data_IF_143356201958
#
_entry.id   IF_143356201958
#
_cell.length_a   1.000
_cell.length_b   1.000
_cell.length_c   1.000
_cell.angle_alpha   90.00
_cell.angle_beta   90.00
_cell.angle_gamma   90.00
#
_symmetry.space_group_name_H-M   'P 1'
#
loop_
_entity.id
_entity.type
_entity.pdbx_description
1 polymer ?
#
# COMPACT_ATOMS: atom_id res chain seq x y z
N UNK A 1 -13.54 -14.00 -39.00
CA UNK A 1 -12.66 -14.51 -37.61
C UNK A 1 -11.22 -13.76 -37.61
N UNK A 2 -10.88 -13.22 -38.50
CA UNK A 2 -9.21 -12.63 -39.08
C UNK A 2 -9.39 -11.16 -37.92
N UNK A 3 -10.69 -10.94 -37.47
CA UNK A 3 -10.46 -9.29 -36.96
C UNK A 3 -10.38 -9.64 -35.57
N UNK A 4 -11.06 -10.49 -35.16
CA UNK A 4 -11.14 -10.93 -33.48
C UNK A 4 -9.74 -11.40 -33.18
N UNK A 5 -9.21 -11.59 -33.97
CA UNK A 5 -7.66 -12.34 -33.11
C UNK A 5 -6.61 -10.76 -33.09
N UNK A 6 -6.81 -9.93 -34.42
CA UNK A 6 -5.62 -8.73 -34.28
C UNK A 6 -6.31 -7.72 -33.00
N UNK A 7 -7.39 -7.62 -32.51
CA UNK A 7 -7.93 -7.18 -31.39
C UNK A 7 -7.57 -7.57 -30.32
N UNK A 8 -7.20 -9.04 -30.02
CA UNK A 8 -6.89 -9.74 -29.07
C UNK A 8 -5.74 -9.55 -28.84
N UNK A 9 -4.36 -9.64 -30.06
CA UNK A 9 -3.35 -9.32 -30.36
C UNK A 9 -2.60 -7.91 -29.69
N UNK A 10 -3.73 -6.87 -30.41
CA UNK A 10 -3.45 -5.46 -29.71
C UNK A 10 -3.57 -4.92 -28.21
N UNK A 11 -4.62 -5.58 -27.59
CA UNK A 11 -4.83 -5.89 -25.97
C UNK A 11 -3.64 -6.57 -25.53
N UNK A 12 -3.28 -7.22 -25.78
CA UNK A 12 -1.97 -8.18 -24.94
C UNK A 12 -0.84 -7.19 -25.14
N UNK A 13 -0.44 -6.09 -26.07
CA UNK A 13 0.82 -5.64 -26.13
C UNK A 13 0.54 -4.28 -25.26
N UNK A 14 -0.44 -4.01 -24.77
CA UNK A 14 -0.12 -2.76 -23.56
C UNK A 14 -0.31 -3.25 -22.07
N UNK A 15 0.43 -4.44 -22.55
CA UNK A 15 0.89 -4.69 -21.04
C UNK A 15 2.14 -3.25 -20.25
N UNK A 16 1.80 -2.17 -19.41
CA UNK A 16 2.79 -1.65 -18.83
C UNK A 16 3.86 -2.16 -18.35
N UNK A 17 4.40 -1.98 -18.76
CA UNK A 17 6.45 -2.42 -18.38
C UNK A 17 6.46 -1.30 -17.09
N UNK A 18 6.06 -2.42 -16.46
CA UNK A 18 6.32 -1.36 -14.56
C UNK A 18 8.14 -2.06 -14.55
N UNK A 19 8.51 -1.17 -15.11
CA UNK A 19 10.03 -0.77 -14.48
C UNK A 19 10.13 -0.61 -13.21
N UNK A 20 10.73 -1.88 -12.68
CA UNK A 20 11.34 -1.70 -11.23
C UNK A 20 10.98 -1.13 -10.27
N UNK A 21 9.65 -1.66 -9.71
CA UNK A 21 9.15 -0.80 -8.43
C UNK A 21 8.02 -1.86 -8.07
N UNK A 22 8.03 -2.33 -6.98
CA UNK A 22 6.71 -3.03 -6.14
C UNK A 22 5.36 -2.31 -6.48
N UNK A 23 4.41 -3.08 -7.29
CA UNK A 23 2.88 -2.47 -7.99
C UNK A 23 2.23 -1.93 -7.41
N UNK A 24 2.54 -1.27 -6.16
CA UNK A 24 1.54 -0.61 -5.29
C UNK A 24 1.42 0.77 -5.44
N UNK A 25 1.10 1.63 -4.10
CA UNK A 25 1.07 2.99 -3.96
C UNK A 25 2.89 3.43 -4.23
N UNK A 26 2.76 4.69 -4.76
CA UNK A 26 4.30 5.29 -4.84
C UNK A 26 4.43 6.51 -3.79
N UNK A 27 5.22 6.66 -2.75
CA UNK A 27 5.17 8.00 -2.20
C UNK A 27 6.15 8.90 -2.54
N UNK A 28 6.17 9.78 -3.41
CA UNK A 28 7.12 10.46 -3.32
C UNK A 28 7.07 12.74 -2.77
N UNK A 29 8.48 12.59 -2.62
CA UNK A 29 8.61 13.94 -2.21
C UNK A 29 9.90 14.94 -2.51
N UNK A 30 9.79 15.67 -2.69
CA UNK A 30 11.28 16.68 -3.59
C UNK A 30 11.19 17.46 -2.30
N UNK A 31 12.56 17.10 -2.29
CA UNK A 31 13.84 17.83 -1.27
C UNK A 31 14.93 18.27 -1.69
N UNK A 32 15.26 19.46 -1.99
CA UNK A 32 16.25 20.34 -3.09
C UNK A 32 16.44 19.99 -4.14
N UNK A 33 17.45 19.48 -4.30
CA UNK A 33 18.19 18.23 -6.18
C UNK A 33 17.59 17.03 -5.72
N UNK A 34 16.67 16.43 -4.75
CA UNK A 34 16.49 15.14 -4.78
C UNK A 34 14.83 15.00 -4.63
N UNK A 35 14.69 13.34 -4.80
CA UNK A 35 13.11 12.77 -5.01
C UNK A 35 13.68 11.73 -3.62
N UNK A 36 13.02 11.86 -2.62
CA UNK A 36 12.57 10.84 -1.60
C UNK A 36 11.39 10.25 -1.92
N UNK A 37 11.73 8.83 -2.78
CA UNK A 37 10.43 8.14 -3.41
C UNK A 37 10.16 6.86 -2.54
N UNK A 38 9.69 6.46 -1.90
CA UNK A 38 8.92 5.45 -1.36
C UNK A 38 7.86 4.41 -2.20
N UNK A 39 8.35 3.01 -2.36
CA UNK A 39 7.67 2.11 -2.91
C UNK A 39 6.39 1.37 -2.10
N UNK A 40 5.34 1.05 -2.42
CA UNK A 40 4.68 -0.51 -1.16
C UNK A 40 4.39 -1.54 -2.31
N UNK A 41 3.95 -2.67 -1.31
CA UNK A 41 3.70 -4.01 -2.64
C UNK A 41 2.53 -3.59 -2.57
N UNK A 42 1.39 -3.22 -2.01
CA UNK A 42 0.14 -2.85 -1.64
C UNK A 42 -0.69 -1.76 -2.35
N UNK A 43 -1.68 -2.42 -3.13
CA UNK A 43 -2.45 -1.42 -3.78
C UNK A 43 -3.94 -0.73 -2.94
N UNK A 44 -3.84 0.33 -2.44
CA UNK A 44 -4.73 1.05 -2.12
C UNK A 44 -4.25 1.28 -0.29
N UNK A 45 -5.29 1.39 0.53
CA UNK A 45 -5.21 1.69 1.96
C UNK A 45 -4.85 0.61 2.30
N UNK A 46 -4.17 0.39 3.14
CA UNK A 46 -3.23 -0.84 4.01
C UNK A 46 -4.24 -1.06 4.98
N UNK A 47 -4.01 -2.12 5.54
CA UNK A 47 -5.05 -2.67 6.85
C UNK A 47 -3.99 -3.19 7.91
N UNK A 48 -4.66 -2.75 9.33
CA UNK A 48 -3.56 -3.35 10.33
C UNK A 48 -4.00 -4.79 10.78
N UNK A 49 -2.82 -5.21 10.77
CA UNK A 49 -2.07 -6.60 11.15
C UNK A 49 -2.01 -7.13 9.61
N UNK A 50 -1.78 -6.58 8.81
CA UNK A 50 -1.20 -6.99 7.39
C UNK A 50 0.35 -6.86 7.00
N UNK A 51 1.10 -7.60 6.44
CA UNK A 51 2.63 -7.34 6.40
C UNK A 51 3.00 -5.88 5.29
N UNK A 52 3.24 -5.36 5.30
CA UNK A 52 3.54 -4.36 4.37
C UNK A 52 4.72 -3.69 3.67
N UNK A 53 5.29 -4.02 2.68
CA UNK A 53 6.85 -4.15 1.75
C UNK A 53 7.00 -2.60 1.27
N UNK A 54 7.86 -1.90 2.19
CA UNK A 54 8.26 -0.46 1.55
C UNK A 54 9.97 -0.98 0.74
N UNK A 55 9.59 -0.44 0.17
CA UNK A 55 11.32 0.10 -1.03
C UNK A 55 11.46 1.43 -0.97
N UNK A 56 12.52 1.77 -0.55
CA UNK A 56 13.25 3.31 -0.32
C UNK A 56 14.18 3.95 -1.10
N UNK A 57 14.11 4.62 -1.64
CA UNK A 57 14.71 4.77 -3.22
C UNK A 57 14.91 6.42 -2.69
N UNK A 58 16.44 7.20 -3.40
CA UNK A 58 16.74 8.36 -3.40
C UNK A 58 16.90 9.11 -4.77
N UNK A 59 16.43 9.29 -5.41
CA UNK A 59 16.22 9.65 -6.84
C UNK A 59 16.74 11.54 -7.39
N UNK A 60 17.40 11.58 -8.14
CA UNK A 60 17.67 13.15 -8.51
C UNK A 60 16.26 13.60 -9.15
N UNK A 61 16.09 14.81 -9.11
CA UNK A 61 15.03 15.50 -9.24
C UNK A 61 14.97 15.78 -10.99
N UNK A 62 16.28 16.12 -11.28
CA UNK A 62 15.92 16.56 -12.98
C UNK A 62 15.64 15.22 -14.03
N UNK A 63 16.50 13.97 -13.66
CA UNK A 63 16.99 12.66 -14.56
C UNK A 63 15.90 11.95 -13.85
N UNK A 64 15.83 11.64 -12.58
CA UNK A 64 14.47 10.62 -11.80
C UNK A 64 15.71 9.48 -11.76
N UNK A 65 16.94 9.59 -12.25
CA UNK A 65 17.81 8.31 -11.44
C UNK A 65 18.29 8.30 -10.37
N UNK A 66 18.41 6.99 -9.83
CA UNK A 66 19.16 6.51 -8.30
C UNK A 66 20.21 7.63 -8.45
N UNK A 67 20.03 8.03 -6.84
CA UNK A 67 21.72 9.01 -6.73
C UNK A 67 22.91 7.65 -6.27
N UNK A 68 22.53 6.21 -6.50
CA UNK A 68 23.47 5.71 -6.22
C UNK A 68 23.13 5.24 -4.80
N UNK A 69 23.77 4.30 -4.18
CA UNK A 69 23.40 3.45 -3.06
C UNK A 69 23.84 4.62 -1.49
N UNK A 70 23.06 4.98 -0.76
CA UNK A 70 23.24 5.45 -0.06
C UNK A 70 23.60 4.16 1.33
N UNK A 71 24.16 4.61 2.37
CA UNK A 71 25.12 4.09 3.42
C UNK A 71 24.29 3.34 4.28
N UNK A 72 22.71 4.25 5.11
CA UNK A 72 21.65 4.20 5.29
C UNK A 72 20.59 4.82 5.27
N UNK A 73 19.39 4.22 5.67
CA UNK A 73 17.93 5.15 5.66
C UNK A 73 17.47 4.65 7.30
N UNK A 74 17.29 5.97 7.57
CA UNK A 74 17.32 6.40 9.09
C UNK A 74 15.03 6.56 9.02
N UNK A 75 14.62 5.45 9.94
CA UNK A 75 13.16 5.78 9.22
C UNK A 75 13.05 5.71 11.15
N UNK A 76 11.95 6.66 10.69
CA UNK A 76 10.96 7.06 12.62
C UNK A 76 9.29 6.71 11.53
N UNK A 77 8.94 5.99 12.44
CA UNK A 77 7.53 5.54 12.27
C UNK A 77 6.72 5.88 13.64
N UNK A 78 5.58 7.08 13.50
CA UNK A 78 5.06 7.28 14.63
C UNK A 78 3.45 7.21 14.33
N UNK A 79 2.89 7.00 15.61
CA UNK A 79 1.48 7.25 15.59
C UNK A 79 1.09 7.72 16.80
N UNK A 80 -0.12 8.97 16.49
CA UNK A 80 -0.23 10.13 17.21
C UNK A 80 0.56 10.58 18.50
N UNK A 81 1.23 11.13 17.60
CA UNK A 81 3.11 11.68 18.37
C UNK A 81 3.89 10.74 18.97
N UNK A 82 3.06 9.31 18.71
CA UNK A 82 4.65 8.42 19.62
C UNK A 82 4.99 7.63 18.86
N UNK A 83 6.53 7.75 19.05
CA UNK A 83 7.45 6.91 18.22
C UNK A 83 7.14 4.99 18.37
N UNK A 84 6.64 4.64 17.52
CA UNK A 84 6.32 2.75 17.35
C UNK A 84 7.80 2.51 16.61
N UNK A 85 8.48 3.15 15.39
CA UNK A 85 9.93 2.28 15.32
C UNK A 85 10.47 3.96 15.19
N UNK A 86 11.92 3.51 15.79
CA UNK A 86 12.88 4.48 15.26
C UNK A 86 14.00 3.81 15.12
N UNK A 87 14.90 3.97 13.98
CA UNK A 87 16.27 3.04 13.35
C UNK A 87 16.50 3.69 12.14
N UNK A 88 18.06 2.74 11.83
CA UNK A 88 18.30 2.88 10.68
C UNK A 88 18.76 1.71 10.04
N UNK A 89 18.23 1.65 9.07
CA UNK A 89 18.50 0.46 7.71
C UNK A 89 19.95 0.32 7.28
N UNK A 90 21.06 -0.23 7.97
CA UNK A 90 22.15 -0.69 6.75
C UNK A 90 21.61 -1.25 5.25
N UNK A 91 22.08 -0.89 4.61
CA UNK A 91 22.10 -1.84 3.39
C UNK A 91 23.52 -1.48 2.49
N UNK A 92 23.55 -2.71 2.24
CA UNK A 92 24.47 -3.40 1.19
C UNK A 92 24.07 -3.34 -0.46
N UNK A 93 22.78 -3.17 -0.51
CA UNK A 93 22.18 -3.45 -2.03
C UNK A 93 21.52 -2.21 -2.36
N UNK A 94 21.30 -1.41 -3.74
CA UNK A 94 20.88 -0.67 -4.00
C UNK A 94 19.46 -0.34 -3.61
N UNK A 95 18.80 -1.40 -3.06
CA UNK A 95 17.40 -1.63 -2.83
C UNK A 95 17.50 -1.58 -1.23
N UNK A 96 16.72 -0.81 -0.69
CA UNK A 96 15.59 -1.14 0.90
C UNK A 96 15.63 -1.41 0.98
N UNK A 97 14.66 -2.89 1.74
CA UNK A 97 13.32 -3.02 2.01
C UNK A 97 12.79 -2.73 3.48
N UNK A 98 12.16 -2.67 3.64
CA UNK A 98 11.39 -3.09 4.92
C UNK A 98 9.99 -3.71 5.35
N UNK A 99 9.73 -4.92 5.43
CA UNK A 99 8.29 -5.28 5.80
C UNK A 99 7.98 -4.96 7.84
N UNK A 100 7.22 -4.09 7.43
CA UNK A 100 6.38 -3.46 8.29
C UNK A 100 4.70 -3.77 8.91
N UNK A 101 4.29 -4.20 9.86
CA UNK A 101 2.58 -4.86 10.45
C UNK A 101 2.20 -3.43 10.75
N UNK A 102 1.37 -2.78 10.77
CA UNK A 102 0.99 -1.87 11.60
C UNK A 102 0.00 -2.53 12.54
N UNK A 103 0.28 -2.28 13.68
CA UNK A 103 -0.54 -2.73 14.81
C UNK A 103 -2.14 -2.37 14.77
N UNK A 104 -2.48 -1.48 14.40
CA UNK A 104 -3.46 -1.06 14.55
C UNK A 104 -4.13 0.26 13.28
N UNK A 105 -5.17 0.59 13.04
CA UNK A 105 -5.91 1.30 11.87
C UNK A 105 -5.67 2.84 12.63
N UNK A 106 -5.05 3.58 11.63
CA UNK A 106 -5.01 4.98 12.25
C UNK A 106 -4.41 5.89 10.88
N UNK A 107 -3.86 6.70 11.04
CA UNK A 107 -2.67 7.94 10.40
C UNK A 107 -1.64 7.50 11.22
N UNK A 108 -0.84 7.19 10.57
CA UNK A 108 0.75 7.49 11.33
C UNK A 108 1.38 8.55 10.17
N UNK A 109 2.84 8.90 10.36
CA UNK A 109 3.53 9.43 10.09
C UNK A 109 4.73 8.91 9.75
N UNK A 110 5.14 8.87 8.38
CA UNK A 110 6.67 7.83 8.48
C UNK A 110 7.65 8.86 7.84
N UNK A 111 8.75 9.05 8.43
CA UNK A 111 9.77 9.80 8.45
C UNK A 111 11.30 9.03 7.89
N UNK A 112 11.62 9.46 6.69
CA UNK A 112 12.87 8.86 6.02
C UNK A 112 13.61 9.65 6.32
N UNK A 113 14.90 9.16 6.61
CA UNK A 113 16.23 9.84 6.46
C UNK A 113 17.49 9.52 5.17
N UNK A 114 17.71 9.74 4.41
CA UNK A 114 18.91 9.22 3.73
C UNK A 114 20.42 9.69 4.29
N UNK A 115 21.36 8.83 4.48
CA UNK A 115 22.27 9.38 4.70
C UNK A 115 23.61 8.55 4.08
N UNK A 116 24.79 9.62 3.50
CA UNK A 116 26.02 8.88 3.19
C UNK A 116 27.09 9.37 3.83
N UNK A 117 27.83 7.86 4.57
CA UNK A 117 29.13 7.87 5.53
C UNK A 117 30.36 8.72 4.71
N UNK A 118 30.13 9.00 3.82
CA UNK A 118 31.93 9.57 3.00
C UNK A 118 31.19 10.80 2.95
N UNK A 119 30.13 11.88 3.16
CA UNK A 119 29.81 13.39 3.34
C UNK A 119 29.60 13.63 4.78
N UNK A 120 30.12 15.06 5.31
CA UNK A 120 29.69 15.90 6.60
C UNK A 120 28.97 17.00 5.76
N UNK A 121 28.07 17.51 5.95
CA UNK A 121 26.87 15.88 7.30
C UNK A 121 26.69 15.18 6.52
N UNK A 122 26.48 13.88 6.99
CA UNK A 122 26.23 12.67 6.26
C UNK A 122 24.50 12.45 5.54
N UNK A 123 23.36 13.60 6.07
CA UNK A 123 22.33 13.29 5.74
C UNK A 123 22.35 13.97 4.31
N UNK A 124 21.56 13.20 2.97
CA UNK A 124 21.09 13.80 2.04
C UNK A 124 19.89 14.22 2.30
N UNK A 125 18.95 13.72 2.63
CA UNK A 125 17.73 14.19 2.38
C UNK A 125 16.34 13.89 3.29
N UNK A 126 15.61 14.40 3.73
CA UNK A 126 14.32 13.67 5.11
C UNK A 126 13.17 14.38 4.06
N UNK A 127 12.31 13.44 4.45
CA UNK A 127 11.06 13.80 3.88
C UNK A 127 9.97 12.68 5.04
N UNK A 128 9.15 13.51 5.14
CA UNK A 128 7.85 12.82 5.91
C UNK A 128 6.61 12.54 5.03
N UNK A 129 6.04 11.58 5.03
CA UNK A 129 4.58 10.79 4.80
C UNK A 129 3.68 10.72 5.57
N UNK A 130 2.56 11.12 5.64
CA UNK A 130 0.76 10.77 6.41
C UNK A 130 0.93 9.27 5.47
N UNK A 131 0.40 8.25 6.24
CA UNK A 131 0.16 6.88 6.07
C UNK A 131 -1.12 6.91 6.57
N UNK A 132 -2.38 6.13 5.82
CA UNK A 132 -3.40 6.11 6.53
C UNK A 132 -3.84 4.49 6.66
N UNK A 133 -3.96 3.88 7.63
CA UNK A 133 -4.30 2.02 7.88
C UNK A 133 -5.54 2.04 8.42
N UNK A 134 -6.00 1.19 7.63
CA UNK A 134 -7.52 0.81 8.08
C UNK A 134 -7.41 0.29 8.67
N UNK A 135 -8.32 -0.01 9.58
CA UNK A 135 -8.11 -0.61 11.18
C UNK A 135 -8.71 -2.41 10.79
N UNK A 136 -8.30 -3.51 11.26
CA UNK A 136 -7.95 -4.74 11.31
C UNK A 136 -9.61 -5.24 11.80
N UNK A 137 -10.77 -5.59 10.38
CA UNK A 137 -12.14 -6.03 10.41
C UNK A 137 -12.68 -5.12 10.25
N UNK A 138 -12.57 -4.00 9.81
CA UNK A 138 -13.72 -3.50 8.76
C UNK A 138 -13.99 -4.03 7.71
N UNK A 139 -13.45 -4.74 6.97
CA UNK A 139 -13.98 -5.73 5.76
C UNK A 139 -14.53 -6.87 5.83
N UNK A 140 -13.74 -7.82 7.21
CA UNK A 140 -14.64 -8.57 7.80
C UNK A 140 -15.78 -8.09 8.41
N UNK A 141 -16.05 -6.84 9.52
CA UNK A 141 -17.33 -6.82 9.65
C UNK A 141 -18.44 -6.45 8.55
N UNK A 142 -17.96 -5.43 7.53
CA UNK A 142 -18.84 -5.09 6.27
C UNK A 142 -19.51 -6.72 5.18
N UNK A 143 -18.12 -7.81 5.59
CA UNK A 143 -18.65 -9.07 4.60
C UNK A 143 -19.57 -9.59 5.39
N UNK A 144 -19.37 -9.61 6.84
CA UNK A 144 -20.51 -10.33 7.78
C UNK A 144 -21.87 -10.02 8.07
N UNK A 145 -21.69 -8.31 7.94
CA UNK A 145 -23.26 -7.80 8.04
C UNK A 145 -23.98 -8.01 6.58
N UNK A 146 -23.02 -7.91 5.24
CA UNK A 146 -23.63 -8.10 4.10
C UNK A 146 -24.36 -9.65 3.73
N UNK A 147 -23.41 -10.52 4.56
CA UNK A 147 -24.13 -12.54 4.33
C UNK A 147 -25.14 -12.06 5.30
N UNK A 148 -25.30 -11.81 6.54
CA UNK A 148 -26.03 -11.56 7.51
C UNK A 148 -27.78 -11.34 6.42
N UNK A 149 -27.60 -9.82 6.00
CA UNK A 149 -28.80 -9.09 5.52
C UNK A 149 -29.57 -10.04 4.26
N UNK A 150 -28.15 -10.39 3.39
CA UNK A 150 -28.20 -11.63 2.47
C UNK A 150 -29.21 -12.75 2.91
N UNK A 151 -28.77 -13.38 3.68
CA UNK A 151 -29.57 -14.18 4.51
C UNK A 151 -30.85 -14.16 5.14
N UNK A 152 -31.08 -13.02 5.44
CA UNK A 152 -32.54 -12.57 6.22
C UNK A 152 -33.37 -12.24 5.30
N UNK A 153 -32.67 -11.66 4.09
CA UNK A 153 -33.70 -11.73 3.13
C UNK A 153 -34.30 -13.14 2.08
N UNK A 154 -33.12 -14.06 1.84
CA UNK A 154 -34.01 -15.44 1.82
C UNK A 154 -34.54 -15.87 2.94
N UNK A 155 -34.47 -16.13 3.54
CA UNK A 155 -35.34 -16.70 4.82
C UNK A 155 -36.71 -16.02 4.91
N UNK A 156 -37.00 -14.64 4.79
CA UNK A 156 -37.78 -13.83 4.47
C UNK A 156 -39.12 -14.38 3.39
N UNK A 157 -37.98 -14.31 2.24
CA UNK A 157 -38.66 -14.96 1.16
C UNK A 157 -39.22 -16.01 0.64
N UNK A 158 -38.52 -17.03 1.56
CA UNK A 158 -39.63 -18.54 1.86
C UNK A 158 -39.92 -18.54 3.32
N UNK A 159 -39.91 -17.98 3.87
CA UNK A 159 -40.79 -17.83 4.90
C UNK A 159 -42.48 -16.74 4.38
N UNK A 160 -42.07 -16.14 3.76
CA UNK A 160 -43.50 -15.21 3.20
C UNK A 160 -44.13 -16.40 2.21
N UNK A 161 -43.54 -17.48 1.21
CA UNK A 161 -43.92 -18.11 0.32
C UNK A 161 -44.47 -18.74 0.81
N UNK A 162 -44.07 -19.63 1.93
CA UNK A 162 -45.05 -20.93 2.51
C UNK A 162 -45.97 -20.58 3.32
N UNK A 163 -46.07 -19.21 3.76
CA UNK A 163 -47.22 -19.00 4.72
C UNK A 163 -48.36 -18.22 3.62
N UNK A 164 -48.25 -17.81 2.60
CA UNK A 164 -49.06 -17.37 1.29
C UNK A 164 -50.01 -18.93 0.56
N UNK A 165 -48.83 -19.51 0.45
CA UNK A 165 -49.57 -21.03 0.17
C UNK A 165 -50.12 -21.88 0.92
N UNK A 166 -50.13 -21.98 2.16
CA UNK A 166 -50.81 -22.50 3.70
C UNK A 166 -52.46 -21.48 3.26
N UNK A 167 -52.27 -20.50 2.87
CA UNK A 167 -53.70 -19.86 2.86
C UNK A 167 -53.92 -19.60 1.71
N UNK A 168 -53.67 -20.40 0.63
CA UNK A 168 -54.44 -20.70 -0.45
C UNK A 168 -54.62 -22.40 -0.89
N UNK A 169 -55.01 -22.66 0.06
CA UNK A 169 -54.87 -24.25 0.28
C UNK A 169 -56.86 -24.27 0.63
N UNK A 170 -57.66 -24.46 -0.27
CA UNK A 170 -59.11 -24.63 0.30
C UNK A 170 -59.40 -25.32 0.88
#
# INVERSE_FOLDING_TARGET
>A
MKWIFAVFLALVLVAPACANGLGGERLEKVVGDMIVDIGTDQTGTPVAGEPIEFDFNLLRSDTREPLGTPTSVGLDIEHNGKPMVNGDLITESPNTFLFYTFPEGGTYTLKVTFFDSRRSPPQLATASFPLTISGAGSTMRVLYVAALSAAGIVLGLFGGYALARRRAAP
#
